data_IF_555056984043
#
_entry.id   IF_555056984043
#
_cell.length_a   1.000
_cell.length_b   1.000
_cell.length_c   1.000
_cell.angle_alpha   90.00
_cell.angle_beta   90.00
_cell.angle_gamma   90.00
#
_symmetry.space_group_name_H-M   'P 1'
#
loop_
_entity.id
_entity.type
_entity.pdbx_description
1 polymer ?
#
# COMPACT_ATOMS: atom_id res chain seq x y z
N UNK A 1 -17.64 -6.38 4.53
CA UNK A 1 -16.62 -5.96 4.05
C UNK A 1 -15.90 -5.71 6.05
N UNK A 2 -16.06 -4.82 6.66
CA UNK A 2 -15.78 -5.46 7.78
C UNK A 2 -15.64 -6.35 8.42
N UNK A 3 -16.39 -7.11 8.86
CA UNK A 3 -16.27 -8.85 9.38
C UNK A 3 -15.53 -9.93 8.35
N UNK A 4 -15.06 -9.23 7.24
CA UNK A 4 -13.96 -10.61 6.33
C UNK A 4 -12.91 -9.36 7.11
N UNK A 5 -12.83 -8.88 7.11
CA UNK A 5 -11.44 -8.29 7.71
C UNK A 5 -11.16 -8.40 9.14
N UNK A 6 -11.97 -8.94 9.82
CA UNK A 6 -11.65 -9.57 11.34
C UNK A 6 -11.51 -10.94 11.34
N UNK A 7 -12.35 -11.54 10.52
CA UNK A 7 -12.80 -12.96 10.36
C UNK A 7 -11.24 -13.88 9.37
N UNK A 8 -11.05 -13.06 8.34
CA UNK A 8 -10.67 -13.41 7.64
C UNK A 8 -8.66 -12.92 6.83
N UNK A 9 -8.91 -11.30 6.93
CA UNK A 9 -7.61 -10.73 6.60
C UNK A 9 -6.51 -11.08 7.92
N UNK A 10 -7.48 -10.07 9.21
CA UNK A 10 -6.46 -10.41 10.68
C UNK A 10 -5.30 -11.62 10.73
N UNK A 11 -6.29 -12.97 11.35
CA UNK A 11 -6.08 -14.06 11.23
C UNK A 11 -5.07 -14.54 9.58
N UNK A 12 -5.34 -14.15 8.28
CA UNK A 12 -3.96 -14.81 7.85
C UNK A 12 -3.22 -13.73 7.73
N UNK A 13 -2.66 -12.49 7.73
CA UNK A 13 -2.37 -11.86 8.35
C UNK A 13 -1.08 -12.53 9.85
N UNK A 14 -1.30 -12.78 10.51
CA UNK A 14 -0.43 -13.80 11.62
C UNK A 14 -0.08 -14.79 11.47
N UNK A 15 -1.11 -15.63 10.80
CA UNK A 15 -0.41 -17.23 10.28
C UNK A 15 0.55 -16.81 9.21
N UNK A 16 0.71 -15.84 8.34
CA UNK A 16 1.84 -15.56 7.62
C UNK A 16 2.64 -14.75 7.83
N UNK A 17 2.71 -14.27 9.36
CA UNK A 17 3.71 -13.68 9.60
C UNK A 17 5.16 -13.97 9.64
N UNK A 18 6.32 -13.64 9.31
CA UNK A 18 7.24 -13.96 9.57
C UNK A 18 7.88 -14.47 10.91
N UNK A 19 8.33 -15.64 11.62
CA UNK A 19 8.66 -15.66 12.95
C UNK A 19 9.86 -14.68 13.57
N UNK A 20 10.26 -14.15 14.20
CA UNK A 20 11.07 -13.50 15.00
C UNK A 20 10.77 -11.56 14.02
N UNK A 21 9.73 -11.08 13.06
CA UNK A 21 9.47 -10.23 12.62
C UNK A 21 8.71 -9.30 13.51
N UNK A 22 9.02 -8.00 14.04
CA UNK A 22 8.19 -6.84 14.45
C UNK A 22 6.79 -7.36 14.20
N UNK A 23 6.11 -7.57 15.87
CA UNK A 23 4.53 -7.31 15.45
C UNK A 23 3.37 -6.51 15.50
N UNK A 24 4.50 -4.96 15.28
CA UNK A 24 3.80 -3.67 15.14
C UNK A 24 3.15 -3.63 13.95
N UNK A 25 2.01 -3.64 13.38
CA UNK A 25 1.52 -3.70 11.78
C UNK A 25 0.87 -2.39 11.36
N UNK A 26 1.15 -1.88 10.78
CA UNK A 26 0.36 -0.45 10.27
C UNK A 26 -0.63 -0.97 8.97
N UNK A 27 -1.81 -1.09 9.05
CA UNK A 27 -3.24 -1.76 7.79
C UNK A 27 -3.23 -0.39 7.79
N UNK A 28 -3.03 0.14 6.47
CA UNK A 28 -3.26 1.64 5.15
C UNK A 28 -4.82 1.29 4.85
N UNK A 29 -5.93 1.92 5.20
CA UNK A 29 -7.12 2.29 4.41
C UNK A 29 -7.45 3.26 4.01
N UNK A 30 -8.40 3.37 2.89
CA UNK A 30 -8.94 4.86 2.58
C UNK A 30 -9.91 5.21 3.70
N UNK A 31 -10.56 6.63 3.62
CA UNK A 31 -11.33 6.89 4.68
C UNK A 31 -13.04 7.11 4.13
N UNK A 32 -13.15 6.23 4.06
CA UNK A 32 -14.72 5.63 3.45
C UNK A 32 -15.34 5.32 4.91
N UNK A 33 -16.63 6.13 4.87
CA UNK A 33 -17.24 5.59 5.91
C UNK A 33 -17.96 3.89 6.40
N UNK A 34 -17.17 2.88 5.37
CA UNK A 34 -17.91 1.70 5.59
C UNK A 34 -16.97 0.63 6.26
N UNK A 35 -15.84 1.63 6.90
CA UNK A 35 -14.60 1.09 7.25
C UNK A 35 -14.46 0.94 8.43
N UNK A 36 -13.79 -0.07 9.24
CA UNK A 36 -13.63 -0.40 10.91
C UNK A 36 -13.17 1.30 11.20
N UNK A 37 -13.70 1.32 12.47
CA UNK A 37 -13.13 2.27 13.16
C UNK A 37 -11.73 1.80 13.82
N UNK A 38 -10.41 2.51 13.85
CA UNK A 38 -9.50 1.77 15.01
C UNK A 38 -9.45 1.43 16.28
N UNK A 39 -10.68 2.38 16.91
CA UNK A 39 -11.01 2.19 18.33
C UNK A 39 -12.23 1.11 18.72
N UNK A 40 -12.16 0.00 17.45
CA UNK A 40 -13.59 -0.77 17.40
C UNK A 40 -12.93 -1.66 18.28
N UNK A 41 -13.80 -2.16 19.61
CA UNK A 41 -13.48 -3.12 20.71
C UNK A 41 -13.25 -4.10 20.07
N UNK A 42 -14.17 -4.90 18.70
CA UNK A 42 -13.77 -6.11 18.38
C UNK A 42 -12.77 -6.31 17.54
N UNK A 43 -12.17 -4.98 16.86
CA UNK A 43 -11.00 -4.68 15.96
C UNK A 43 -9.78 -5.25 17.04
N UNK A 44 -9.70 -4.27 17.69
CA UNK A 44 -8.51 -4.07 18.92
C UNK A 44 -8.52 -5.82 20.01
N UNK A 45 -9.70 -5.99 19.98
CA UNK A 45 -9.34 -7.61 20.58
C UNK A 45 -8.55 -8.21 19.40
N UNK A 46 -8.81 -8.62 18.42
CA UNK A 46 -8.32 -9.23 16.99
C UNK A 46 -7.01 -9.08 16.66
N UNK A 47 -6.30 -7.49 16.56
CA UNK A 47 -5.56 -6.97 16.29
C UNK A 47 -4.78 -7.18 17.49
N UNK A 48 -4.61 -7.01 18.21
CA UNK A 48 -3.73 -7.17 19.92
C UNK A 48 -3.57 -8.55 20.54
N UNK A 49 -4.07 -9.69 19.91
CA UNK A 49 -3.83 -10.65 20.34
C UNK A 49 -2.75 -11.24 20.03
N UNK A 50 -2.29 -12.24 20.35
CA UNK A 50 -0.86 -13.31 20.23
C UNK A 50 0.56 -12.40 20.49
N UNK A 51 0.72 -11.42 20.98
CA UNK A 51 1.52 -10.36 20.98
C UNK A 51 1.68 -9.49 19.71
N UNK A 52 0.81 -9.51 18.14
CA UNK A 52 0.95 -8.41 17.97
C UNK A 52 -0.27 -6.82 18.26
N UNK A 53 0.41 -6.07 17.69
CA UNK A 53 0.10 -4.70 18.11
C UNK A 53 -0.43 -3.95 16.03
N UNK A 54 -1.39 -4.63 15.62
CA UNK A 54 -1.70 -3.95 14.47
C UNK A 54 -3.01 -2.69 14.76
N UNK A 55 -2.39 -1.68 14.17
CA UNK A 55 -3.00 -0.23 14.07
C UNK A 55 -3.84 -0.21 12.19
N UNK A 56 -4.88 0.56 12.56
CA UNK A 56 -5.21 1.36 11.44
C UNK A 56 -5.22 2.30 11.55
N UNK A 57 -4.27 2.62 9.95
CA UNK A 57 -4.09 4.18 9.63
C UNK A 57 -4.52 4.59 8.78
N UNK A 58 -5.64 5.89 8.18
CA UNK A 58 -6.48 6.13 7.53
C UNK A 58 -5.70 7.18 6.46
N UNK A 59 -5.42 6.82 4.77
CA UNK A 59 -5.14 7.75 3.91
C UNK A 59 -5.42 9.21 4.06
N UNK A 60 -4.93 10.41 3.82
CA UNK A 60 -5.28 11.04 3.47
C UNK A 60 -6.44 11.07 2.66
N UNK A 61 -7.01 12.18 1.85
CA UNK A 61 -8.47 12.29 1.51
C UNK A 61 -7.70 12.52 0.47
N UNK A 62 -8.49 12.18 -0.93
CA UNK A 62 -8.45 12.64 -2.55
C UNK A 62 -6.89 12.61 -2.79
N UNK A 63 -5.83 11.62 -2.59
CA UNK A 63 -5.02 11.05 -2.92
C UNK A 63 -4.65 9.60 -3.18
N UNK A 64 -5.31 9.44 -4.60
CA UNK A 64 -5.40 7.92 -5.00
C UNK A 64 -3.97 7.10 -5.04
N UNK A 65 -2.89 7.68 -5.41
CA UNK A 65 -1.56 7.85 -5.80
C UNK A 65 -0.79 7.41 -3.91
N UNK A 66 -1.75 7.59 -2.73
CA UNK A 66 -1.15 7.31 -1.48
C UNK A 66 -1.81 5.87 -1.23
N UNK A 67 -2.59 5.15 -2.17
CA UNK A 67 -3.34 4.03 -2.10
C UNK A 67 -2.42 2.97 -3.01
N UNK A 68 -1.96 2.06 -1.95
CA UNK A 68 -1.01 0.88 -2.94
C UNK A 68 -1.35 -0.11 -4.16
N UNK A 69 -2.51 -0.33 -3.39
CA UNK A 69 -3.23 -1.21 -4.19
C UNK A 69 -3.94 -0.28 -5.29
N UNK A 70 -4.35 0.76 -5.47
CA UNK A 70 -4.27 1.52 -6.48
C UNK A 70 -3.32 1.92 -7.41
N UNK A 71 -2.55 1.94 -6.59
CA UNK A 71 -1.49 2.48 -7.45
C UNK A 71 0.26 1.09 -8.13
N UNK A 72 -0.79 -0.13 -7.96
CA UNK A 72 0.08 -1.13 -8.48
C UNK A 72 -1.10 -2.03 -8.88
N UNK A 73 -1.72 -3.22 -8.02
CA UNK A 73 -2.28 -4.46 -8.16
C UNK A 73 -3.85 -4.10 -9.15
N UNK A 74 -4.39 -2.55 -8.50
CA UNK A 74 -5.93 -2.33 -9.62
C UNK A 74 -5.82 -1.91 -10.82
N UNK A 75 -4.42 -1.40 -10.98
CA UNK A 75 -3.69 -0.81 -12.34
C UNK A 75 -3.51 -2.34 -13.22
N UNK A 76 -2.50 -2.89 -12.70
CA UNK A 76 -2.49 -4.24 -13.58
C UNK A 76 -3.48 -4.81 -13.64
N UNK A 77 -4.52 -5.46 -12.97
CA UNK A 77 -5.88 -5.85 -13.62
C UNK A 77 -6.74 -5.34 -14.83
N UNK A 78 -7.00 -3.75 -14.16
CA UNK A 78 -7.32 -2.85 -15.11
C UNK A 78 -6.68 -3.49 -16.64
N UNK A 79 -5.04 -2.72 -16.69
CA UNK A 79 -5.08 -3.84 -18.10
C UNK A 79 -4.71 -4.86 -18.35
N UNK A 80 -4.82 -5.79 -17.69
CA UNK A 80 -5.27 -7.01 -18.29
C UNK A 80 -6.80 -6.88 -18.37
N UNK A 81 -7.46 -6.54 -17.45
CA UNK A 81 -9.16 -6.41 -18.30
C UNK A 81 -9.45 -6.06 -19.93
N UNK A 82 -8.23 -4.74 -19.81
CA UNK A 82 -8.27 -4.19 -21.53
C UNK A 82 -7.98 -5.15 -22.52
N UNK A 83 -6.56 -5.66 -22.28
CA UNK A 83 -5.90 -6.26 -23.19
C UNK A 83 -6.64 -7.81 -23.64
N UNK A 84 -7.33 -8.47 -22.43
CA UNK A 84 -8.06 -9.86 -23.12
C UNK A 84 -9.01 -9.40 -23.11
N UNK A 85 -9.91 -8.16 -22.92
CA UNK A 85 -11.33 -7.57 -23.03
C UNK A 85 -12.19 -8.60 -22.33
N UNK A 86 -11.99 -8.58 -21.10
CA UNK A 86 -13.03 -9.29 -19.92
C UNK A 86 -14.17 -8.82 -19.92
N UNK A 87 -15.01 -9.66 -20.13
CA UNK A 87 -16.45 -9.31 -20.21
C UNK A 87 -17.24 -10.21 -18.61
N UNK A 88 -17.38 -10.77 -18.14
CA UNK A 88 -17.55 -11.60 -17.27
C UNK A 88 -16.69 -11.39 -15.85
N UNK A 89 -17.64 -11.52 -14.83
CA UNK A 89 -16.73 -11.63 -13.01
C UNK A 89 -16.28 -13.18 -13.15
N UNK A 90 -16.58 -14.20 -14.09
CA UNK A 90 -15.50 -15.24 -13.53
C UNK A 90 -14.43 -15.27 -14.21
N UNK A 91 -14.19 -14.64 -15.51
CA UNK A 91 -12.53 -14.10 -15.97
C UNK A 91 -12.21 -13.15 -15.20
N UNK A 92 -13.02 -11.99 -14.36
CA UNK A 92 -12.28 -10.93 -13.70
C UNK A 92 -11.41 -11.92 -12.43
N UNK A 93 -12.29 -12.72 -12.20
CA UNK A 93 -11.93 -13.61 -10.76
C UNK A 93 -10.50 -14.30 -11.11
N UNK A 94 -10.31 -15.37 -12.65
CA UNK A 94 -9.10 -15.64 -13.53
C UNK A 94 -8.05 -14.92 -13.01
N UNK A 95 -8.49 -13.39 -13.88
CA UNK A 95 -7.21 -12.54 -13.89
C UNK A 95 -6.73 -11.85 -12.21
N UNK A 96 -7.49 -12.01 -11.63
CA UNK A 96 -6.69 -11.57 -10.31
C UNK A 96 -6.03 -12.76 -9.61
N UNK A 97 -6.59 -14.13 -10.10
CA UNK A 97 -5.71 -15.16 -9.20
C UNK A 97 -4.79 -14.98 -10.40
N UNK A 98 -4.45 -14.94 -11.30
CA UNK A 98 -3.16 -14.92 -12.00
C UNK A 98 -2.27 -13.51 -11.83
N UNK A 99 -2.63 -12.54 -11.45
CA UNK A 99 -1.70 -11.54 -11.01
C UNK A 99 -1.46 -12.00 -9.67
N UNK A 100 -2.34 -12.62 -8.53
CA UNK A 100 -1.64 -12.94 -7.20
C UNK A 100 -0.67 -13.82 -7.39
N UNK A 101 -0.61 -14.99 -8.57
CA UNK A 101 0.06 -15.79 -8.32
C UNK A 101 1.81 -15.42 -9.17
N UNK A 102 0.91 -14.92 -10.01
CA UNK A 102 2.73 -13.97 -10.76
C UNK A 102 3.24 -12.42 -9.47
N UNK A 103 2.80 -12.46 -8.76
CA UNK A 103 2.63 -11.23 -7.56
C UNK A 103 4.39 -12.05 -6.93
N UNK A 104 5.62 -11.39 -6.91
CA UNK A 104 6.16 -11.85 -6.24
C UNK A 104 7.47 -10.84 -5.35
N UNK A 105 8.20 -10.70 -4.84
CA UNK A 105 8.88 -9.68 -3.53
C UNK A 105 9.31 -8.68 -4.50
N UNK A 106 9.67 -8.60 -5.63
CA UNK A 106 10.42 -8.15 -6.81
C UNK A 106 9.12 -7.21 -7.36
N UNK A 107 8.13 -7.44 -7.79
CA UNK A 107 7.49 -6.64 -8.34
C UNK A 107 6.34 -5.58 -7.12
N UNK A 108 6.65 -6.47 -6.05
CA UNK A 108 5.79 -5.69 -4.74
C UNK A 108 7.21 -4.66 -4.34
N UNK A 109 8.05 -4.57 -4.95
CA UNK A 109 9.15 -3.81 -4.10
C UNK A 109 8.80 -2.64 -5.43
N UNK A 110 8.50 -2.71 -6.52
CA UNK A 110 8.28 -1.88 -7.72
C UNK A 110 7.59 -0.96 -7.05
N UNK A 111 6.09 -1.50 -6.87
CA UNK A 111 4.88 -0.43 -6.18
C UNK A 111 5.14 0.00 -4.88
N UNK A 112 5.79 -0.79 -4.07
CA UNK A 112 6.40 -0.25 -2.95
C UNK A 112 7.12 1.23 -3.28
N UNK A 113 8.27 0.80 -3.65
CA UNK A 113 8.92 1.94 -4.10
C UNK A 113 8.35 3.27 -4.90
N UNK A 114 7.39 2.97 -5.78
CA UNK A 114 6.19 4.00 -6.04
C UNK A 114 5.97 5.21 -5.60
N UNK A 115 5.09 4.17 -4.46
CA UNK A 115 4.26 4.68 -3.38
C UNK A 115 5.42 6.08 -2.55
N UNK A 116 6.71 5.45 -2.00
CA UNK A 116 7.77 6.45 -1.18
C UNK A 116 7.95 7.59 -2.51
N UNK A 117 8.16 7.19 -3.60
CA UNK A 117 8.54 8.11 -4.82
C UNK A 117 7.17 9.59 -5.09
N UNK A 118 6.07 8.71 -4.77
CA UNK A 118 5.01 10.00 -4.58
C UNK A 118 4.81 10.28 -3.88
N UNK A 119 5.44 9.66 -2.21
CA UNK A 119 5.43 10.74 -0.96
C UNK A 119 6.69 11.86 -0.84
N UNK A 120 7.59 11.48 -1.61
CA UNK A 120 8.49 12.73 -1.57
C UNK A 120 7.77 13.63 -2.93
N UNK A 121 7.75 13.58 -3.95
CA UNK A 121 7.08 14.30 -4.80
C UNK A 121 5.85 15.19 -4.38
N UNK A 122 4.56 14.61 -3.03
CA UNK A 122 3.96 15.55 -2.63
C UNK A 122 4.32 16.53 -1.48
N UNK A 123 5.88 15.80 -0.98
CA UNK A 123 6.37 16.44 0.32
C UNK A 123 6.88 18.39 -0.65
N UNK A 124 7.66 17.29 -2.19
CA UNK A 124 7.97 18.75 -2.74
C UNK A 124 7.31 19.75 -3.03
N UNK A 125 6.35 19.19 -3.27
CA UNK A 125 4.80 20.34 -3.92
C UNK A 125 4.34 20.43 -2.62
N UNK A 126 4.84 20.90 -1.86
CA UNK A 126 3.69 21.07 -0.32
C UNK A 126 2.13 20.40 0.01
N UNK A 127 2.16 19.28 -0.52
CA UNK A 127 0.52 18.39 -0.45
C UNK A 127 0.18 18.73 -1.35
N UNK A 128 0.56 19.17 -2.89
CA UNK A 128 -0.22 18.93 -3.95
C UNK A 128 -0.19 17.99 -4.40
N UNK A 129 -1.08 17.81 -5.58
CA UNK A 129 -0.88 15.98 -6.20
C UNK A 129 -0.54 16.44 -7.98
N UNK A 130 -0.06 17.54 -8.37
CA UNK A 130 0.23 18.11 -9.41
C UNK A 130 2.02 17.55 -9.67
N UNK A 131 2.42 16.38 -9.56
CA UNK A 131 3.70 15.74 -9.95
C UNK A 131 3.46 14.98 -10.47
N UNK A 132 4.26 14.47 -11.57
CA UNK A 132 4.70 13.07 -12.47
C UNK A 132 4.93 12.32 -11.63
N UNK A 133 4.58 10.95 -11.74
CA UNK A 133 4.90 9.31 -11.09
C UNK A 133 6.69 9.47 -11.66
N UNK A 134 7.51 9.19 -10.31
CA UNK A 134 9.07 9.25 -11.56
C UNK A 134 9.42 7.86 -11.93
N UNK A 135 9.67 8.25 -13.04
CA UNK A 135 10.29 6.52 -13.96
C UNK A 135 11.43 6.43 -13.24
N UNK A 136 11.53 5.85 -12.33
CA UNK A 136 12.90 5.13 -11.69
C UNK A 136 13.33 4.35 -11.88
N UNK A 137 13.44 3.48 -13.13
CA UNK A 137 14.13 2.58 -14.16
C UNK A 137 14.26 1.09 -13.23
N UNK A 138 13.19 0.92 -12.37
CA UNK A 138 13.41 0.07 -11.37
C UNK A 138 13.49 -1.41 -12.25
N UNK A 139 13.32 -1.89 -13.23
CA UNK A 139 13.98 -3.20 -13.97
C UNK A 139 14.82 -3.19 -14.75
N UNK A 140 15.73 -1.93 -14.67
CA UNK A 140 17.07 -1.91 -14.62
C UNK A 140 17.88 -2.21 -13.29
N UNK A 141 17.40 -1.44 -12.45
CA UNK A 141 17.84 -1.22 -11.22
C UNK A 141 18.01 -3.02 -10.66
N UNK A 142 16.71 -3.65 -10.72
CA UNK A 142 16.37 -5.35 -10.21
C UNK A 142 17.41 -5.92 -10.89
N UNK A 143 17.90 -5.61 -12.29
CA UNK A 143 18.16 -6.50 -13.43
C UNK A 143 19.82 -6.66 -13.08
N UNK A 144 20.22 -5.32 -12.31
CA UNK A 144 21.83 -5.05 -11.71
C UNK A 144 21.73 -5.62 -10.26
N UNK A 145 20.64 -6.07 -9.08
CA UNK A 145 20.91 -6.81 -8.13
C UNK A 145 21.04 -5.48 -7.31
N UNK A 146 20.87 -4.10 -7.42
CA UNK A 146 20.70 -3.16 -6.80
C UNK A 146 19.49 -2.09 -6.46
N UNK A 147 18.08 -2.80 -6.90
CA UNK A 147 17.11 -2.10 -6.71
C UNK A 147 16.77 -1.90 -4.87
N UNK A 148 16.51 -0.57 -4.38
CA UNK A 148 16.07 -0.57 -3.17
C UNK A 148 15.32 -0.76 -2.95
N UNK A 149 15.06 -1.60 -1.01
CA UNK A 149 13.84 -1.47 -0.52
C UNK A 149 13.07 -0.02 0.09
N UNK A 150 13.73 0.66 0.13
CA UNK A 150 13.50 1.98 0.56
C UNK A 150 14.06 3.03 0.08
N UNK A 151 13.19 4.57 -0.04
CA UNK A 151 13.52 5.81 -0.62
C UNK A 151 13.63 6.43 0.14
N UNK A 152 14.60 7.25 0.57
CA UNK A 152 14.55 8.41 1.79
C UNK A 152 13.92 10.02 1.44
N UNK A 153 12.95 10.44 2.21
CA UNK A 153 13.04 11.65 1.61
C UNK A 153 14.33 12.71 2.04
N UNK A 154 13.75 13.96 0.72
CA UNK A 154 14.39 14.80 0.99
C UNK A 154 14.78 15.42 2.49
N UNK A 155 16.07 15.26 3.21
CA UNK A 155 15.60 16.16 4.63
C UNK A 155 15.29 17.38 4.79
N UNK A 156 16.02 18.29 3.94
CA UNK A 156 15.84 19.59 3.92
C UNK A 156 14.58 19.84 3.59
N UNK A 157 13.87 19.18 2.84
CA UNK A 157 12.36 19.83 2.42
C UNK A 157 11.65 19.04 3.47
N UNK A 158 12.15 17.86 3.69
CA UNK A 158 11.02 17.33 5.38
C UNK A 158 10.83 17.87 6.74
N UNK A 159 12.31 18.87 6.58
CA UNK A 159 12.59 19.83 7.76
C UNK A 159 11.57 21.21 7.07
N UNK A 160 11.74 21.72 6.07
CA UNK A 160 11.15 22.76 5.70
C UNK A 160 9.86 22.59 6.10
N UNK A 161 9.11 21.53 5.48
CA UNK A 161 7.52 21.32 5.66
C UNK A 161 7.42 21.13 7.20
N UNK A 162 7.85 20.69 7.85
CA UNK A 162 7.64 20.29 9.37
C UNK A 162 7.93 22.16 9.93
N UNK A 163 8.64 22.93 9.75
CA UNK A 163 8.87 24.34 10.29
C UNK A 163 7.41 25.00 9.90
N UNK A 164 6.46 24.74 8.66
CA UNK A 164 5.71 25.66 7.98
C UNK A 164 3.93 24.93 9.06
N UNK A 165 4.24 23.31 9.40
CA UNK A 165 3.15 23.17 10.00
C UNK A 165 3.70 23.87 11.65
N UNK A 166 4.03 24.03 12.32
CA UNK A 166 4.58 25.16 13.40
C UNK A 166 3.73 26.39 13.33
N UNK A 167 3.92 27.26 12.54
CA UNK A 167 3.33 28.30 12.55
C UNK A 167 1.77 28.32 12.24
#
# INVERSE_FOLDING_TARGET
>A
IWRQQLQKVIPAIKDKWHAGSNKHIIIQQDKTKTHINGDDPEFLRVAQADGFDIVLQCQPSNNPDLNINALGFFRVIQTIQHEKSLKTVGELIIAVEVVLNETNNVTLNYVWLSLMFCMNEILSDKGNNKYKLPHMNKKKLSRLGILPTHVCPNKEVVLERLAELQE
#
